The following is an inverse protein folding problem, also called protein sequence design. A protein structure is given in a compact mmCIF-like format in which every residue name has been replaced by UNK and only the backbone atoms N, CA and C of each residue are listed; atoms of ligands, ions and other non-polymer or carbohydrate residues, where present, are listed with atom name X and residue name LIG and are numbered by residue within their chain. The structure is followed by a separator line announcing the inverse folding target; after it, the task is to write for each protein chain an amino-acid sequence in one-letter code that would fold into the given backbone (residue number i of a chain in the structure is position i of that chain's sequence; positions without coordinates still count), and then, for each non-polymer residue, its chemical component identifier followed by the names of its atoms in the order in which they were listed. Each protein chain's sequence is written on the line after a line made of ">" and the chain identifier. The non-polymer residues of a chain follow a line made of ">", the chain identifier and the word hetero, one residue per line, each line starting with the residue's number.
data_IF_914708426328
#
_entry.id   IF_914708426328
#
_cell.length_a   1.000
_cell.length_b   1.000
_cell.length_c   1.000
_cell.angle_alpha   90.00
_cell.angle_beta   90.00
_cell.angle_gamma   90.00
#
_symmetry.space_group_name_H-M   'P 1'
#
loop_
_entity.id
_entity.type
_entity.pdbx_description
1 polymer ?
#
# COMPACT_ATOMS: atom_id res chain seq x y z
N UNK A 1 3.23 -6.49 -22.15
CA UNK A 1 3.91 -5.35 -21.37
C UNK A 1 5.57 -5.87 -21.66
N UNK A 2 5.96 -4.80 -21.94
CA UNK A 2 7.98 -4.76 -22.55
C UNK A 2 9.18 -4.75 -21.74
N UNK A 3 10.01 -5.52 -21.92
CA UNK A 3 11.35 -5.16 -20.91
C UNK A 3 11.59 -4.19 -19.51
N UNK A 4 11.30 -3.34 -19.85
CA UNK A 4 11.42 -1.77 -19.38
C UNK A 4 10.48 -1.69 -18.14
N UNK A 5 8.90 -2.09 -18.45
CA UNK A 5 7.76 -1.92 -18.11
C UNK A 5 8.16 -3.24 -16.63
N UNK A 6 7.73 -4.35 -16.90
CA UNK A 6 8.72 -5.31 -16.68
C UNK A 6 9.10 -5.41 -15.13
N UNK A 7 10.42 -4.49 -15.55
CA UNK A 7 11.54 -4.66 -14.27
C UNK A 7 11.12 -3.55 -13.49
N UNK A 8 10.21 -2.24 -13.90
CA UNK A 8 10.11 -1.25 -13.14
C UNK A 8 8.85 -2.05 -12.01
N UNK A 9 8.11 -2.93 -12.72
CA UNK A 9 7.41 -3.23 -11.38
C UNK A 9 7.84 -3.43 -10.06
N UNK A 10 9.20 -3.99 -9.78
CA UNK A 10 9.97 -4.43 -8.72
C UNK A 10 9.77 -5.79 -8.59
N UNK A 11 8.76 -6.57 -9.29
CA UNK A 11 8.53 -8.41 -9.41
C UNK A 11 10.18 -8.94 -9.42
N UNK A 12 11.15 -8.76 -10.02
CA UNK A 12 11.80 -9.13 -10.67
C UNK A 12 13.51 -8.63 -10.22
N UNK A 13 14.06 -9.44 -9.40
CA UNK A 13 15.44 -9.08 -8.72
C UNK A 13 16.37 -9.26 -10.09
N UNK A 14 16.08 -9.80 -10.86
CA UNK A 14 17.36 -9.79 -11.78
C UNK A 14 16.68 -9.83 -13.29
N UNK A 15 17.74 -9.34 -14.04
CA UNK A 15 16.80 -9.32 -16.08
C UNK A 15 17.05 -11.15 -16.36
N UNK A 16 17.67 -12.06 -15.08
CA UNK A 16 17.42 -13.41 -15.99
C UNK A 16 15.95 -13.85 -15.66
N UNK A 17 15.14 -13.71 -14.31
CA UNK A 17 14.45 -14.25 -13.68
C UNK A 17 13.29 -13.21 -14.92
N UNK A 18 13.30 -12.56 -14.73
CA UNK A 18 12.31 -11.89 -15.77
C UNK A 18 11.93 -12.01 -16.96
N UNK A 19 13.45 -13.04 -18.08
CA UNK A 19 13.69 -13.67 -19.14
C UNK A 19 12.93 -14.96 -18.82
N UNK A 20 13.11 -15.67 -17.81
CA UNK A 20 12.74 -17.16 -17.38
C UNK A 20 11.10 -16.52 -17.44
N UNK A 21 10.53 -15.97 -16.94
CA UNK A 21 8.73 -15.41 -16.86
C UNK A 21 8.72 -15.13 -18.19
N UNK A 22 9.14 -14.71 -19.00
CA UNK A 22 8.11 -14.13 -20.47
C UNK A 22 8.44 -15.39 -20.99
N UNK A 23 10.03 -16.37 -21.13
CA UNK A 23 9.92 -17.51 -22.17
C UNK A 23 8.70 -18.67 -21.31
N UNK A 24 8.43 -18.64 -20.36
CA UNK A 24 7.38 -19.54 -19.50
C UNK A 24 5.47 -19.51 -19.96
N UNK A 25 6.13 -17.92 -19.98
CA UNK A 25 4.48 -17.46 -20.47
C UNK A 25 4.31 -17.26 -21.65
N UNK A 26 5.09 -17.23 -22.73
CA UNK A 26 4.77 -17.67 -24.04
C UNK A 26 4.48 -18.96 -24.41
N UNK A 27 5.27 -20.40 -23.40
CA UNK A 27 5.23 -21.41 -23.43
C UNK A 27 3.49 -21.46 -23.14
N UNK A 28 3.51 -20.97 -22.03
CA UNK A 28 2.20 -21.31 -21.12
C UNK A 28 0.98 -20.46 -22.04
N UNK A 29 1.03 -19.81 -23.06
CA UNK A 29 -0.17 -18.77 -24.00
C UNK A 29 -0.31 -19.73 -24.73
N UNK A 30 0.98 -20.82 -25.38
CA UNK A 30 0.85 -21.55 -26.66
C UNK A 30 0.11 -22.97 -26.59
N UNK A 31 -0.74 -23.40 -27.36
CA UNK A 31 -0.86 -24.63 -27.19
C UNK A 31 -0.03 -26.03 -27.69
N UNK A 32 1.34 -25.97 -27.91
CA UNK A 32 1.75 -27.15 -28.15
C UNK A 32 3.20 -26.82 -27.52
N UNK A 33 4.11 -27.77 -28.04
CA UNK A 33 5.74 -27.74 -28.10
C UNK A 33 6.57 -26.23 -28.86
N UNK A 34 7.25 -25.70 -27.93
CA UNK A 34 8.01 -24.29 -28.64
C UNK A 34 9.48 -25.19 -28.63
N UNK A 35 9.89 -24.46 -29.75
CA UNK A 35 11.19 -24.53 -29.73
C UNK A 35 12.65 -23.14 -29.57
N UNK A 36 13.31 -23.18 -29.27
CA UNK A 36 14.40 -21.90 -29.21
C UNK A 36 14.00 -20.97 -30.08
N UNK A 37 13.86 -21.24 -31.71
CA UNK A 37 13.47 -20.79 -32.64
C UNK A 37 12.35 -19.89 -32.64
N UNK A 38 11.50 -20.44 -32.20
CA UNK A 38 9.69 -19.70 -32.01
C UNK A 38 10.19 -19.00 -31.15
N UNK A 39 10.70 -19.23 -30.03
CA UNK A 39 10.60 -18.28 -28.46
C UNK A 39 11.17 -17.28 -28.72
N UNK A 40 12.42 -17.56 -29.88
CA UNK A 40 13.10 -16.11 -30.21
C UNK A 40 12.70 -14.97 -30.54
N UNK A 41 11.69 -15.59 -32.20
CA UNK A 41 11.03 -14.44 -32.53
C UNK A 41 9.91 -14.06 -31.96
N UNK A 42 9.31 -14.57 -30.50
CA UNK A 42 7.90 -14.00 -29.82
C UNK A 42 8.72 -13.21 -28.60
N UNK A 43 9.69 -13.46 -27.83
CA UNK A 43 10.63 -13.03 -27.57
C UNK A 43 11.36 -11.12 -27.30
N UNK A 44 10.65 -10.83 -29.08
CA UNK A 44 11.30 -9.96 -29.93
C UNK A 44 9.92 -8.98 -29.48
N UNK A 45 8.86 -9.27 -29.38
CA UNK A 45 8.01 -8.44 -28.68
C UNK A 45 7.83 -8.07 -27.48
N UNK A 46 8.45 -8.45 -26.55
CA UNK A 46 8.95 -8.30 -25.13
C UNK A 46 9.94 -7.12 -25.59
N UNK A 47 10.77 -6.81 -26.20
CA UNK A 47 11.61 -5.59 -26.47
C UNK A 47 13.37 -6.30 -26.15
N UNK A 48 12.64 -7.62 -25.89
CA UNK A 48 14.16 -8.39 -25.79
C UNK A 48 15.07 -9.37 -26.86
N UNK A 49 16.42 -8.66 -27.36
CA UNK A 49 16.86 -9.40 -28.59
C UNK A 49 18.13 -9.97 -27.64
N UNK A 50 18.00 -11.27 -28.18
CA UNK A 50 18.73 -12.75 -27.69
C UNK A 50 19.19 -13.72 -29.04
N UNK A 51 20.23 -14.23 -29.02
CA UNK A 51 20.55 -15.46 -30.06
C UNK A 51 19.50 -16.90 -29.86
N UNK A 52 19.32 -17.69 -30.42
CA UNK A 52 18.79 -18.88 -30.66
C UNK A 52 19.54 -20.03 -29.34
N UNK A 53 20.76 -19.60 -29.57
CA UNK A 53 21.67 -20.37 -28.80
C UNK A 53 21.44 -19.79 -27.06
N UNK A 54 21.25 -18.69 -27.26
CA UNK A 54 21.03 -18.03 -25.87
C UNK A 54 19.34 -18.49 -25.20
N UNK A 55 19.04 -18.53 -26.11
CA UNK A 55 17.60 -19.06 -25.10
C UNK A 55 17.73 -20.37 -25.11
N UNK A 56 18.42 -21.17 -26.17
CA UNK A 56 18.74 -22.45 -25.66
C UNK A 56 19.28 -22.99 -24.23
N UNK A 57 19.94 -22.00 -24.02
CA UNK A 57 20.13 -22.28 -22.62
C UNK A 57 19.84 -21.72 -21.20
N UNK A 58 18.67 -20.79 -21.75
CA UNK A 58 17.53 -20.35 -20.72
C UNK A 58 16.57 -21.78 -20.64
N UNK A 59 15.93 -22.28 -21.80
CA UNK A 59 15.21 -23.45 -21.39
C UNK A 59 16.06 -24.95 -20.70
N UNK A 60 17.33 -24.70 -20.57
CA UNK A 60 18.15 -26.36 -20.11
C UNK A 60 18.23 -25.73 -18.68
N UNK A 61 18.10 -24.54 -18.40
CA UNK A 61 17.87 -24.00 -16.93
C UNK A 61 16.66 -23.90 -16.39
N UNK A 62 15.46 -23.72 -17.44
CA UNK A 62 14.22 -24.33 -16.96
C UNK A 62 13.81 -25.35 -16.86
N UNK A 63 14.19 -26.87 -17.64
CA UNK A 63 14.36 -27.66 -17.78
C UNK A 63 14.77 -28.21 -15.87
N UNK A 64 16.40 -27.32 -15.72
CA UNK A 64 16.57 -28.13 -14.37
C UNK A 64 16.23 -27.35 -13.30
N UNK A 65 14.93 -26.35 -13.43
CA UNK A 65 14.12 -26.06 -12.58
C UNK A 65 13.24 -27.04 -11.85
N UNK A 66 12.62 -27.57 -13.24
CA UNK A 66 11.15 -28.11 -13.24
C UNK A 66 10.04 -27.70 -13.79
N UNK A 67 10.32 -26.81 -14.26
CA UNK A 67 9.34 -25.38 -15.01
C UNK A 67 9.06 -25.98 -16.15
N UNK A 68 10.26 -26.83 -17.32
CA UNK A 68 9.80 -27.20 -18.27
C UNK A 68 10.14 -28.82 -18.93
N UNK A 69 9.42 -29.20 -19.10
CA UNK A 69 9.86 -30.70 -20.17
C UNK A 69 9.83 -30.60 -21.40
N UNK A 70 11.09 -31.11 -22.34
CA UNK A 70 11.79 -31.13 -23.45
C UNK A 70 10.42 -32.66 -24.46
N UNK A 71 9.85 -32.00 -25.11
CA UNK A 71 8.87 -33.11 -26.18
C UNK A 71 9.27 -33.56 -27.52
N UNK A 72 10.61 -34.65 -27.22
CA UNK A 72 11.40 -34.92 -28.18
C UNK A 72 12.34 -33.59 -28.99
N UNK A 73 12.50 -33.29 -30.32
CA UNK A 73 12.50 -32.14 -31.03
C UNK A 73 11.78 -31.34 -31.38
N UNK A 74 10.56 -31.37 -30.68
CA UNK A 74 9.27 -30.64 -31.25
C UNK A 74 9.37 -29.53 -30.53
N UNK A 75 10.15 -29.46 -28.96
CA UNK A 75 10.54 -28.33 -28.34
C UNK A 75 10.21 -28.62 -26.71
N UNK A 76 10.15 -27.68 -25.93
CA UNK A 76 9.34 -27.28 -24.71
C UNK A 76 8.10 -27.44 -24.11
N UNK A 77 7.89 -27.64 -23.12
CA UNK A 77 6.36 -27.20 -22.92
C UNK A 77 6.38 -26.99 -21.18
N UNK A 78 5.25 -26.13 -20.80
CA UNK A 78 5.45 -26.55 -19.15
C UNK A 78 5.04 -27.62 -18.36
N UNK A 79 5.45 -27.96 -17.05
CA UNK A 79 5.03 -28.27 -16.20
C UNK A 79 3.76 -27.92 -15.23
N UNK A 80 3.31 -28.45 -14.50
CA UNK A 80 2.35 -28.17 -13.67
C UNK A 80 3.22 -26.68 -12.58
N UNK A 81 4.31 -26.91 -11.83
CA UNK A 81 4.92 -26.11 -11.44
C UNK A 81 5.35 -24.98 -11.86
N UNK A 82 5.71 -25.19 -13.51
CA UNK A 82 5.99 -24.14 -14.25
C UNK A 82 4.59 -23.31 -14.85
N UNK A 83 3.46 -23.87 -14.55
CA UNK A 83 2.34 -23.02 -14.63
C UNK A 83 1.97 -22.12 -13.46
N UNK A 84 2.34 -22.92 -12.46
CA UNK A 84 1.98 -22.26 -10.78
C UNK A 84 2.63 -21.38 -10.85
N UNK A 85 4.11 -21.19 -11.29
CA UNK A 85 4.95 -19.99 -11.30
C UNK A 85 4.69 -18.63 -11.86
N UNK A 86 4.75 -19.32 -13.16
CA UNK A 86 3.88 -18.27 -14.22
C UNK A 86 2.74 -17.14 -13.43
N UNK A 87 1.73 -18.08 -13.19
CA UNK A 87 -0.02 -17.59 -12.38
C UNK A 87 1.11 -16.92 -11.20
N UNK A 88 1.40 -16.79 -10.03
CA UNK A 88 2.10 -16.46 -9.15
C UNK A 88 2.97 -15.17 -9.77
N UNK A 89 3.66 -15.20 -10.79
CA UNK A 89 4.25 -13.66 -10.67
C UNK A 89 3.13 -13.41 -11.97
N UNK A 90 2.90 -13.24 -12.69
CA UNK A 90 1.56 -12.44 -12.97
C UNK A 90 0.40 -12.09 -12.30
N UNK A 91 0.09 -12.53 -10.99
CA UNK A 91 -0.45 -11.82 -9.72
C UNK A 91 0.26 -10.85 -9.48
N UNK A 92 1.77 -11.28 -8.88
CA UNK A 92 2.34 -10.23 -8.22
C UNK A 92 2.42 -8.88 -9.09
N UNK A 93 2.75 -9.09 -10.83
CA UNK A 93 2.61 -8.22 -11.24
C UNK A 93 1.07 -7.05 -11.25
N UNK A 94 0.28 -7.59 -11.34
CA UNK A 94 -1.05 -7.14 -11.09
C UNK A 94 -0.93 -6.49 -10.08
N UNK A 95 -0.57 -6.94 -9.18
CA UNK A 95 -0.59 -6.20 -7.71
C UNK A 95 0.27 -4.89 -7.81
N UNK A 96 1.21 -5.59 -7.93
CA UNK A 96 2.65 -3.91 -8.11
C UNK A 96 1.76 -2.48 -8.79
N UNK A 97 1.08 -3.08 -10.47
CA UNK A 97 0.57 -2.18 -11.07
C UNK A 97 -0.41 -1.44 -10.39
N UNK A 98 -1.11 -2.29 -9.22
CA UNK A 98 -2.36 -1.92 -9.16
C UNK A 98 -2.28 -1.00 -7.28
N UNK A 99 -1.29 -1.35 -7.40
CA UNK A 99 -0.62 -0.79 -5.65
C UNK A 99 0.07 0.73 -5.94
N UNK A 100 0.91 0.30 -7.60
CA UNK A 100 1.41 2.00 -8.04
C UNK A 100 0.54 2.73 -8.51
N UNK A 101 -0.83 2.54 -9.46
CA UNK A 101 -1.58 3.17 -9.68
C UNK A 101 -2.37 3.73 -8.42
N UNK A 102 -3.08 3.46 -7.26
CA UNK A 102 -3.28 3.53 -6.53
C UNK A 102 -2.30 4.76 -5.67
N UNK A 103 -1.48 4.41 -5.39
CA UNK A 103 -0.61 5.51 -4.99
C UNK A 103 -0.42 6.81 -5.93
N UNK A 104 -0.59 6.29 -6.98
CA UNK A 104 -0.56 7.43 -7.98
C UNK A 104 -2.23 8.18 -7.34
N UNK A 105 -3.50 7.71 -7.44
CA UNK A 105 -4.38 8.40 -7.67
C UNK A 105 -5.27 8.49 -6.14
N UNK A 106 -4.21 8.73 -5.29
CA UNK A 106 -4.54 8.87 -3.62
C UNK A 106 -4.05 10.39 -3.63
N UNK A 107 -2.43 10.76 -4.44
CA UNK A 107 -2.20 11.67 -4.46
C UNK A 107 -2.26 13.11 -4.50
N UNK A 108 -2.22 13.79 -3.54
CA UNK A 108 -3.67 15.09 -3.39
C UNK A 108 -2.46 16.00 -4.40
N UNK A 109 -3.30 16.60 -5.13
CA UNK A 109 -2.36 17.48 -6.25
C UNK A 109 -3.30 19.20 -6.49
N UNK A 110 -4.44 18.76 -5.88
CA UNK A 110 -4.98 20.59 -5.64
C UNK A 110 -5.60 20.41 -4.17
N UNK A 111 -6.15 22.19 -3.80
CA UNK A 111 -6.66 21.89 -2.80
C UNK A 111 -7.90 21.33 -2.57
N UNK A 112 -9.10 21.40 -3.37
CA UNK A 112 -10.17 20.41 -2.98
C UNK A 112 -10.26 18.43 -2.49
N UNK A 113 -9.31 18.65 -3.30
CA UNK A 113 -8.86 16.98 -2.57
C UNK A 113 -8.33 16.66 -1.17
N UNK A 114 -8.29 17.88 -0.70
CA UNK A 114 -7.86 17.85 0.99
C UNK A 114 -8.80 17.43 1.71
N UNK A 115 -9.92 18.09 0.99
CA UNK A 115 -11.36 18.28 1.37
C UNK A 115 -11.91 16.80 1.20
N UNK A 116 -11.89 16.08 -0.26
CA UNK A 116 -12.16 14.86 0.06
C UNK A 116 -11.67 13.75 0.77
N UNK A 117 -10.20 13.63 0.96
CA UNK A 117 -9.27 13.13 1.75
C UNK A 117 -9.94 13.16 3.05
N UNK A 118 -10.27 14.39 3.72
CA UNK A 118 -10.67 14.45 5.01
C UNK A 118 -11.68 13.87 5.49
N UNK A 119 -13.40 13.83 4.24
CA UNK A 119 -14.49 13.36 3.78
C UNK A 119 -13.99 11.74 4.10
N UNK A 120 -13.55 10.98 3.80
CA UNK A 120 -13.01 9.67 3.50
C UNK A 120 -12.48 9.14 4.70
N UNK A 121 -11.81 10.18 5.62
CA UNK A 121 -11.00 9.92 7.01
C UNK A 121 -12.13 10.23 8.02
N UNK A 122 -12.58 10.79 8.23
CA UNK A 122 -13.69 11.40 8.80
C UNK A 122 -14.63 10.14 9.21
N UNK A 123 -15.18 9.08 7.44
CA UNK A 123 -16.07 7.89 7.94
C UNK A 123 -15.18 6.95 8.12
N UNK A 124 -13.99 6.89 7.74
CA UNK A 124 -13.04 5.64 8.57
C UNK A 124 -12.66 6.04 9.72
N UNK A 125 -12.45 6.77 10.19
CA UNK A 125 -11.93 7.17 11.80
C UNK A 125 -12.85 7.55 12.88
N UNK A 126 -13.95 7.75 11.92
CA UNK A 126 -15.31 7.40 13.22
C UNK A 126 -15.48 6.03 13.29
N UNK A 127 -15.65 4.91 12.64
CA UNK A 127 -15.80 3.49 12.93
C UNK A 127 -14.40 3.20 13.60
N UNK A 128 -13.07 3.29 12.61
CA UNK A 128 -12.16 3.18 13.84
C UNK A 128 -11.84 3.06 15.34
N UNK A 129 -12.63 4.71 15.82
CA UNK A 129 -12.99 5.18 17.12
C UNK A 129 -13.72 4.20 17.60
N UNK A 130 -14.60 4.12 17.06
CA UNK A 130 -15.91 3.28 17.66
C UNK A 130 -15.11 1.96 17.97
N UNK A 131 -14.95 1.12 17.07
CA UNK A 131 -14.29 0.01 17.24
C UNK A 131 -12.92 -0.23 18.49
N UNK A 132 -12.30 0.68 18.23
CA UNK A 132 -11.25 1.34 19.29
C UNK A 132 -11.65 1.56 20.84
N UNK A 133 -13.25 1.60 20.99
CA UNK A 133 -13.49 1.62 22.30
C UNK A 133 -14.29 0.31 22.90
N UNK A 134 -14.57 -0.50 21.90
CA UNK A 134 -14.90 -1.83 22.27
C UNK A 134 -13.43 -3.07 22.25
N UNK A 135 -12.58 -2.94 21.22
CA UNK A 135 -11.67 -3.29 21.61
C UNK A 135 -10.09 -3.54 22.01
N UNK A 136 -9.68 -2.19 22.33
CA UNK A 136 -8.86 -1.92 22.61
C UNK A 136 -8.31 -2.58 23.85
N UNK A 137 -7.24 -3.08 24.37
CA UNK A 137 -6.65 -3.39 25.48
C UNK A 137 -6.11 -2.20 26.64
N UNK A 138 -6.24 -2.28 27.49
CA UNK A 138 -6.15 -1.62 28.62
C UNK A 138 -4.59 -0.88 28.45
N UNK A 139 -3.71 -1.75 27.90
CA UNK A 139 -2.23 -1.09 27.45
C UNK A 139 -2.13 -0.01 26.07
N UNK A 140 -3.21 -0.53 25.45
CA UNK A 140 -3.29 -0.05 23.63
C UNK A 140 -3.85 2.03 24.36
N UNK A 141 -4.86 1.36 25.30
CA UNK A 141 -5.43 2.76 26.03
C UNK A 141 -4.41 3.68 26.82
N UNK A 142 -3.60 2.80 27.47
CA UNK A 142 -2.55 3.62 27.91
C UNK A 142 -1.42 4.28 27.10
N UNK A 143 -1.08 3.36 25.90
CA UNK A 143 -0.34 4.36 24.80
C UNK A 143 -0.81 5.49 24.01
N UNK A 144 -2.35 5.30 23.78
CA UNK A 144 -2.76 6.54 23.78
C UNK A 144 -2.76 7.89 24.29
N UNK A 145 -2.70 7.76 25.78
CA UNK A 145 -2.70 8.69 26.59
C UNK A 145 -1.23 9.53 26.55
N UNK A 146 -0.07 8.32 26.70
CA UNK A 146 1.31 8.18 26.32
C UNK A 146 1.32 9.39 24.70
N UNK A 147 1.07 9.08 23.73
CA UNK A 147 0.64 9.92 22.68
C UNK A 147 0.55 11.25 22.96
N UNK A 148 -0.66 11.35 23.45
CA UNK A 148 -1.26 12.76 23.81
C UNK A 148 -0.23 13.86 24.85
N UNK A 149 0.15 13.19 25.43
CA UNK A 149 1.55 13.82 26.31
C UNK A 149 2.61 14.06 25.53
N UNK A 150 2.73 13.31 24.32
CA UNK A 150 3.97 13.90 23.72
C UNK A 150 3.60 14.83 22.73
N UNK A 151 1.97 14.79 22.09
CA UNK A 151 1.39 16.45 21.59
C UNK A 151 1.56 17.11 22.22
N UNK A 152 0.95 17.13 23.29
CA UNK A 152 0.87 18.49 24.46
C UNK A 152 2.31 19.14 24.70
N UNK A 153 3.48 18.16 24.84
CA UNK A 153 4.64 18.91 25.18
C UNK A 153 5.16 19.32 24.12
N UNK A 154 4.99 18.98 22.65
CA UNK A 154 5.62 20.04 21.16
C UNK A 154 4.67 20.93 20.93
N UNK A 155 3.22 21.38 21.10
CA UNK A 155 2.21 22.45 21.66
C UNK A 155 3.22 23.54 22.43
N UNK A 156 3.54 22.89 23.98
CA UNK A 156 4.19 23.82 25.17
C UNK A 156 5.39 23.87 24.51
N UNK A 157 5.92 23.74 23.80
CA UNK A 157 7.13 23.94 23.52
C UNK A 157 7.59 24.60 22.21
N UNK A 158 6.40 24.85 21.65
CA UNK A 158 6.02 25.59 20.31
C UNK A 158 7.13 24.97 19.37
N UNK A 159 7.05 23.55 19.04
CA UNK A 159 7.13 22.72 18.17
C UNK A 159 6.27 22.90 17.28
N UNK A 160 6.58 22.05 16.15
CA UNK A 160 5.35 21.04 15.42
C UNK A 160 5.04 20.25 15.70
N UNK A 161 3.70 20.31 15.89
CA UNK A 161 2.62 19.42 16.35
C UNK A 161 2.39 18.24 15.43
N UNK A 162 2.36 18.36 13.60
CA UNK A 162 1.69 17.80 13.21
C UNK A 162 1.71 16.20 13.12
N UNK A 163 3.03 15.88 13.64
CA UNK A 163 4.08 14.46 13.81
C UNK A 163 2.94 13.69 15.01
N UNK A 164 3.04 13.99 15.97
CA UNK A 164 1.97 13.42 17.49
C UNK A 164 0.93 14.03 17.16
N UNK A 165 0.47 14.85 16.21
CA UNK A 165 -0.94 14.27 16.32
C UNK A 165 -1.53 13.39 15.52
N UNK A 166 -0.86 13.42 13.92
CA UNK A 166 -1.50 12.17 13.22
C UNK A 166 -1.09 11.02 13.80
N UNK A 167 -0.01 10.57 14.76
CA UNK A 167 0.55 9.42 15.50
C UNK A 167 -0.97 8.96 16.21
N UNK A 168 -1.63 10.15 16.75
CA UNK A 168 -2.72 9.76 17.83
C UNK A 168 -3.73 9.24 16.65
N UNK A 169 -3.99 9.49 15.39
CA UNK A 169 -4.69 9.02 14.65
C UNK A 169 -4.48 7.34 14.34
N UNK A 170 -3.44 7.33 13.95
CA UNK A 170 -2.78 6.28 13.72
C UNK A 170 -2.79 4.88 14.82
N UNK A 171 -2.47 5.44 15.98
CA UNK A 171 -2.62 4.67 17.08
C UNK A 171 -4.38 4.10 17.14
N UNK A 172 -5.01 5.22 16.87
CA UNK A 172 -6.55 4.35 16.91
C UNK A 172 -6.95 3.71 15.54
N UNK A 173 -6.20 3.65 14.47
CA UNK A 173 -6.40 2.60 13.88
C UNK A 173 -6.08 1.52 13.58
N UNK A 174 -4.58 1.52 14.42
CA UNK A 174 -4.04 -0.08 15.28
C UNK A 174 -4.86 -0.45 16.22
N UNK A 175 -5.59 0.25 17.13
CA UNK A 175 -6.30 -0.45 18.02
C UNK A 175 -7.57 -0.63 18.33
N UNK A 176 -8.09 -0.10 16.71
CA UNK A 176 -9.67 -0.92 16.55
C UNK A 176 -9.45 -2.02 15.93
N UNK A 177 -8.46 -2.88 15.55
CA UNK A 177 -8.06 -4.11 15.34
C UNK A 177 -8.82 -4.60 14.32
N UNK A 178 -9.07 -3.87 13.14
CA UNK A 178 -9.59 -4.14 11.88
C UNK A 178 -8.72 -3.53 10.60
N UNK A 179 -7.58 -5.09 10.53
CA UNK A 179 -6.80 -4.51 9.30
C UNK A 179 -6.86 -3.84 8.49
N UNK A 180 -8.34 -3.65 7.73
CA UNK A 180 -8.76 -3.10 6.61
C UNK A 180 -8.63 -1.65 6.75
N UNK A 181 -9.64 -1.18 8.02
CA UNK A 181 -9.42 0.00 8.03
C UNK A 181 -8.00 0.91 8.29
N UNK A 182 -7.27 0.12 9.08
CA UNK A 182 -5.31 0.48 9.31
C UNK A 182 -4.78 0.23 8.25
N UNK A 183 -4.98 -0.45 7.33
CA UNK A 183 -4.35 -0.14 5.88
C UNK A 183 -4.95 1.17 4.87
N UNK A 184 -6.12 1.34 5.26
CA UNK A 184 -6.45 2.26 3.99
C UNK A 184 -6.47 3.61 5.14
N UNK A 185 -6.61 4.18 6.61
CA UNK A 185 -5.95 5.06 6.74
C UNK A 185 -4.69 5.35 6.90
N UNK A 186 -3.55 4.02 6.97
CA UNK A 186 -2.31 4.69 7.01
C UNK A 186 -1.56 5.04 5.39
N UNK A 187 -2.25 4.94 4.37
CA UNK A 187 -2.41 5.61 3.43
C UNK A 187 -2.87 6.99 2.92
N UNK A 188 -3.76 7.16 3.60
CA UNK A 188 -4.36 8.28 3.44
C UNK A 188 -3.89 9.81 5.11
N UNK A 189 -3.41 8.63 5.74
CA UNK A 189 -2.44 10.00 7.05
C UNK A 189 -0.96 10.04 6.65
N UNK A 190 -0.54 9.23 5.28
CA UNK A 190 0.71 9.47 5.11
C UNK A 190 0.48 10.62 3.91
N UNK A 191 -0.59 10.47 2.85
CA UNK A 191 -0.82 11.50 2.11
C UNK A 191 -0.92 12.94 2.96
N UNK A 192 -1.79 12.67 4.00
CA UNK A 192 -2.25 14.41 4.55
C UNK A 192 -0.62 15.04 5.35
N UNK A 193 0.42 14.05 6.16
CA UNK A 193 1.64 14.41 6.36
C UNK A 193 2.60 14.85 5.47
N UNK A 194 2.25 14.27 4.07
CA UNK A 194 2.74 14.99 2.80
C UNK A 194 2.55 16.31 2.64
N UNK A 195 1.08 16.07 2.57
CA UNK A 195 0.93 18.03 2.02
C UNK A 195 1.28 18.63 3.22
N UNK A 196 0.77 18.23 4.55
CA UNK A 196 1.11 19.18 5.15
C UNK A 196 3.08 19.60 5.42
N UNK A 197 3.61 18.92 4.86
CA UNK A 197 4.96 19.29 5.29
C UNK A 197 5.68 20.26 3.92
N UNK A 198 4.65 20.20 2.43
CA UNK A 198 4.96 20.76 1.74
C UNK A 198 3.63 22.62 1.49
N UNK A 199 3.30 22.36 2.61
CA UNK A 199 2.22 23.63 3.24
C UNK A 199 2.12 24.03 4.91
N UNK A 200 3.20 24.33 5.19
CA UNK A 200 3.52 24.96 6.58
C UNK A 200 2.14 25.62 7.17
N UNK A 201 1.58 25.88 6.36
CA UNK A 201 0.19 27.13 7.08
C UNK A 201 -1.05 26.51 6.96
N UNK A 202 -1.13 25.32 7.39
CA UNK A 202 -2.11 24.19 6.90
C UNK A 202 -2.16 24.55 8.49
N UNK A 203 -3.32 24.43 9.12
CA UNK A 203 -4.22 23.80 10.49
C UNK A 203 -3.71 23.54 11.59
N UNK A 204 -2.65 22.51 11.63
CA UNK A 204 -2.47 21.87 12.79
C UNK A 204 -1.81 22.68 13.65
N UNK A 205 -0.75 23.62 13.02
CA UNK A 205 0.60 24.54 14.19
C UNK A 205 -0.23 25.89 14.77
N UNK A 206 -1.48 26.12 14.17
CA UNK A 206 -2.41 27.18 14.38
C UNK A 206 -3.09 26.43 16.15
N UNK A 207 -3.80 25.92 15.49
CA UNK A 207 -4.93 24.68 16.49
C UNK A 207 -4.47 24.05 17.65
N UNK A 208 -3.22 23.31 17.45
CA UNK A 208 -2.64 22.42 18.40
C UNK A 208 -3.47 22.25 19.39
N UNK A 209 -3.19 23.58 19.90
CA UNK A 209 -4.26 23.29 21.78
C UNK A 209 -5.72 23.29 21.90
N UNK A 210 -5.99 23.32 20.74
CA UNK A 210 -7.64 22.83 20.70
C UNK A 210 -8.16 21.27 20.38
N UNK A 211 -7.10 20.85 19.53
CA UNK A 211 -6.73 19.49 19.00
C UNK A 211 -6.29 18.69 19.89
N UNK A 212 -5.26 18.82 20.84
CA UNK A 212 -5.09 18.42 21.97
C UNK A 212 -6.16 17.95 23.14
N UNK A 213 -7.04 18.95 23.21
CA UNK A 213 -8.46 18.99 23.97
C UNK A 213 -9.26 17.76 23.35
N UNK A 214 -9.60 17.61 21.78
CA UNK A 214 -10.26 17.16 21.34
C UNK A 214 -10.14 15.94 21.24
N UNK A 215 -8.86 15.24 21.07
CA UNK A 215 -8.19 13.90 21.71
C UNK A 215 -8.00 13.29 22.88
N UNK A 216 -8.18 14.41 24.04
CA UNK A 216 -8.00 13.83 25.11
C UNK A 216 -9.77 13.49 25.38
N UNK A 217 -10.19 14.04 25.00
CA UNK A 217 -11.82 14.16 25.46
C UNK A 217 -12.33 12.29 24.19
N UNK A 218 -11.49 11.82 23.07
CA UNK A 218 -11.77 10.80 22.74
C UNK A 218 -11.33 10.20 23.36
N UNK A 219 -9.89 10.54 23.75
CA UNK A 219 -9.13 9.09 24.22
C UNK A 219 -9.65 8.48 25.62
N UNK A 220 -10.27 9.24 26.18
CA UNK A 220 -11.39 9.32 27.34
C UNK A 220 -13.02 8.61 27.27
N UNK A 221 -13.62 9.11 26.18
CA UNK A 221 -14.57 7.98 25.55
C UNK A 221 -13.99 6.92 24.99
N UNK A 222 -13.13 6.33 24.63
CA UNK A 222 -12.43 5.27 24.49
C UNK A 222 -12.08 4.35 25.79
N UNK A 223 -11.42 4.94 26.73
CA UNK A 223 -11.41 4.39 27.95
C UNK A 223 -12.07 4.09 28.52
N UNK A 224 -13.26 4.83 28.55
CA UNK A 224 -14.90 5.22 29.34
C UNK A 224 -15.69 3.30 28.39
N UNK A 225 -15.22 2.54 27.54
CA UNK A 225 -15.65 1.50 26.77
C UNK A 225 -17.39 2.44 26.44
N UNK A 226 -17.47 3.64 25.72
CA UNK A 226 -18.41 4.35 25.51
C UNK A 226 -18.38 4.53 23.70
N UNK A 227 -18.69 3.37 22.76
CA UNK A 227 -18.18 3.37 21.42
C UNK A 227 -19.25 5.02 21.04
N UNK A 228 -19.99 4.33 21.21
CA UNK A 228 -21.05 6.10 20.46
C UNK A 228 -20.74 7.32 20.80
N UNK A 229 -20.04 7.43 22.07
CA UNK A 229 -19.43 8.84 22.48
C UNK A 229 -17.92 9.24 21.67
N UNK A 230 -17.27 7.94 21.86
CA UNK A 230 -16.00 8.05 21.25
C UNK A 230 -16.19 8.44 19.53
N UNK A 231 -17.02 7.56 18.63
CA UNK A 231 -17.69 7.84 17.40
C UNK A 231 -18.00 9.65 16.76
N UNK A 232 -19.08 9.58 17.87
CA UNK A 232 -19.59 11.03 17.46
C UNK A 232 -18.15 12.25 17.69
N UNK A 233 -17.51 11.89 18.75
CA UNK A 233 -16.61 13.09 19.27
C UNK A 233 -15.28 12.98 17.89
N UNK A 234 -14.77 11.51 17.36
CA UNK A 234 -13.81 11.44 16.59
C UNK A 234 -14.13 12.42 15.37
N UNK A 235 -16.06 12.54 14.96
CA UNK A 235 -16.53 12.96 13.54
C UNK A 235 -16.15 14.21 14.03
N UNK A 236 -16.44 14.68 15.00
CA UNK A 236 -16.68 16.20 14.98
C UNK A 236 -15.61 16.81 15.31
N UNK A 237 -14.44 15.90 15.42
CA UNK A 237 -12.70 16.85 15.29
C UNK A 237 -12.75 16.72 13.60
N UNK A 238 -12.60 15.27 13.41
CA UNK A 238 -12.41 15.37 12.14
C UNK A 238 -13.43 16.91 10.88
N UNK A 239 -14.82 17.04 11.31
CA UNK A 239 -15.53 17.76 10.93
C UNK A 239 -15.03 19.52 11.14
N UNK A 240 -14.54 19.37 12.18
CA UNK A 240 -13.79 20.96 12.71
C UNK A 240 -12.53 21.17 11.60
N UNK A 241 -11.84 20.22 11.14
CA UNK A 241 -10.54 19.92 10.31
C UNK A 241 -11.06 20.94 8.94
N UNK A 242 -12.39 20.30 8.40
CA UNK A 242 -12.77 20.22 7.76
C UNK A 242 -12.90 21.60 7.14
N UNK A 243 -14.15 22.32 8.30
CA UNK A 243 -14.25 23.62 8.38
C UNK A 243 -13.29 24.76 8.31
N UNK A 244 -12.29 24.52 8.78
CA UNK A 244 -10.77 25.03 8.98
C UNK A 244 -10.15 25.09 7.68
N UNK A 245 -10.31 24.79 6.61
CA UNK A 245 -9.69 24.73 5.62
C UNK A 245 -10.54 25.27 4.54
N UNK A 246 -12.05 25.52 4.75
CA UNK A 246 -12.92 26.25 3.88
C UNK A 246 -12.89 27.65 4.21
#
# INVERSE_FOLDING_TARGET
>A
LNEKKLMQTGVFTTRMEMIDYILLKIIKDNDGPLGSWTLREEINDYGISCSTATIGRYLKELDYKGYTIQKGNQGRVLTLDGSFWVDEIENSIENAIMHKQLTLDIQITEYDELIDLLNVRKTLETEATRLAAINATDDEIRRLFESLEVHRKCVEENLDPTNPALDFHNIIAEICHNKFILALLNVLIFEEKRIESVFPTLITRERGGIYIQEHDKITKAIEARNPREAAKLMNDHIQVLIEAII
#
